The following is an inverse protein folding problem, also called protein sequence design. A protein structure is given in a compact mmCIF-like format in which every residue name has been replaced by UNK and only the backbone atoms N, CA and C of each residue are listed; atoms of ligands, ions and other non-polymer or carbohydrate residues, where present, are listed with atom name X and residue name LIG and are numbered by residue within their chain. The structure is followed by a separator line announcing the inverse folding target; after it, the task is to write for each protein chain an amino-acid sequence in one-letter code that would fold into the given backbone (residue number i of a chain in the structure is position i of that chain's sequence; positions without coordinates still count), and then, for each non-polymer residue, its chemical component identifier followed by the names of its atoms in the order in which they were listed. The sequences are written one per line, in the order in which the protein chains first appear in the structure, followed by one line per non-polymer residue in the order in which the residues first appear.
data_IF_548382764319
#
_entry.id   IF_548382764319
#
_cell.length_a   1.000
_cell.length_b   1.000
_cell.length_c   1.000
_cell.angle_alpha   90.00
_cell.angle_beta   90.00
_cell.angle_gamma   90.00
#
_symmetry.space_group_name_H-M   'P 1'
#
loop_
_entity.id
_entity.type
_entity.pdbx_description
1 polymer ?
#
# COMPACT_ATOMS: atom_id res chain seq x y z
N UNK A 1 3.34 14.99 2.62
CA UNK A 1 2.73 16.11 2.87
C UNK A 1 3.40 17.38 1.85
N UNK A 2 4.59 17.47 2.08
CA UNK A 2 5.65 18.65 0.70
C UNK A 2 4.66 18.80 -0.59
N UNK A 3 4.55 16.80 -0.77
CA UNK A 3 3.80 17.00 -2.42
C UNK A 3 2.30 17.61 -2.54
N UNK A 4 1.90 17.07 -1.70
CA UNK A 4 0.11 16.96 -1.46
C UNK A 4 -0.24 19.02 -1.67
N UNK A 5 0.55 19.35 -0.43
CA UNK A 5 0.25 20.83 -0.19
C UNK A 5 1.44 21.48 -1.83
N UNK A 6 2.22 21.19 -2.07
CA UNK A 6 2.42 21.89 -3.58
C UNK A 6 1.27 21.52 -4.77
N UNK A 7 1.15 20.22 -5.05
CA UNK A 7 -0.15 19.64 -5.63
C UNK A 7 -1.11 20.81 -5.68
N UNK A 8 -1.12 20.84 -4.43
CA UNK A 8 -2.77 21.76 -4.29
C UNK A 8 -2.55 23.52 -4.59
N UNK A 9 -1.15 23.96 -4.49
CA UNK A 9 -0.83 25.19 -4.98
C UNK A 9 -1.09 25.64 -6.18
N UNK A 10 -0.16 24.35 -7.27
CA UNK A 10 -0.68 24.30 -8.73
C UNK A 10 -1.79 24.06 -8.93
N UNK A 11 -2.33 23.26 -8.90
CA UNK A 11 -3.51 23.05 -8.72
C UNK A 11 -4.90 24.30 -8.55
N UNK A 12 -3.98 25.38 -7.94
CA UNK A 12 -5.07 26.73 -8.07
C UNK A 12 -4.84 27.53 -8.89
N UNK A 13 -3.05 27.45 -9.21
CA UNK A 13 -3.29 28.27 -10.65
C UNK A 13 -3.34 27.01 -12.18
N UNK A 14 -4.37 26.20 -11.63
CA UNK A 14 -4.49 24.89 -13.22
C UNK A 14 -3.58 24.55 -13.51
N UNK A 15 -2.21 24.22 -12.80
CA UNK A 15 -1.13 23.93 -13.42
C UNK A 15 -0.74 22.28 -13.18
N UNK A 16 -0.95 21.41 -13.59
CA UNK A 16 -0.45 19.74 -13.57
C UNK A 16 1.00 19.29 -13.70
N UNK A 17 1.61 20.25 -12.84
CA UNK A 17 3.04 20.01 -12.87
C UNK A 17 3.38 18.73 -12.44
N UNK A 18 4.46 18.02 -12.65
CA UNK A 18 4.88 16.79 -11.62
C UNK A 18 5.71 17.67 -10.58
N UNK A 19 5.82 16.72 -9.18
CA UNK A 19 6.11 17.89 -8.36
C UNK A 19 7.78 16.49 -7.69
N UNK A 20 8.97 16.94 -7.84
CA UNK A 20 9.98 16.04 -7.16
C UNK A 20 9.29 16.20 -5.81
N UNK A 21 9.37 15.09 -5.40
CA UNK A 21 9.82 14.60 -3.75
C UNK A 21 11.73 14.70 -3.14
N UNK A 22 11.69 15.11 -1.85
CA UNK A 22 12.94 15.56 -1.61
C UNK A 22 12.74 14.84 -0.56
N UNK A 23 13.70 13.53 -0.14
CA UNK A 23 13.93 12.48 0.82
C UNK A 23 13.65 14.08 2.21
N UNK A 24 12.35 14.31 2.60
CA UNK A 24 12.00 15.18 3.90
C UNK A 24 11.91 14.32 5.05
N UNK A 25 12.48 14.25 6.55
CA UNK A 25 12.28 13.87 7.11
C UNK A 25 11.06 13.78 7.78
N UNK A 26 10.09 12.85 8.69
CA UNK A 26 9.30 13.08 9.36
C UNK A 26 8.82 13.88 10.06
N UNK A 27 7.86 14.58 10.63
CA UNK A 27 8.02 15.63 11.95
C UNK A 27 8.30 14.58 13.06
N UNK A 28 8.96 15.46 13.94
CA UNK A 28 9.24 14.77 15.05
C UNK A 28 8.28 14.48 16.96
N UNK A 29 7.77 15.64 16.31
CA UNK A 29 7.03 15.51 17.80
C UNK A 29 5.77 16.03 17.30
N UNK A 30 4.48 15.51 16.52
CA UNK A 30 3.41 15.99 15.88
C UNK A 30 2.24 15.43 17.53
N UNK A 31 1.57 17.02 17.56
CA UNK A 31 0.80 16.72 18.65
C UNK A 31 -0.74 15.22 18.57
N UNK A 32 -0.82 14.70 19.50
CA UNK A 32 -1.87 13.82 19.45
C UNK A 32 -3.26 14.46 19.20
N UNK A 33 -3.45 15.79 19.43
CA UNK A 33 -4.70 16.61 19.41
C UNK A 33 -4.47 17.32 18.01
N UNK A 34 -5.64 17.50 17.75
CA UNK A 34 -5.50 18.50 16.64
C UNK A 34 -6.81 20.11 16.30
N UNK A 35 -7.05 20.77 16.34
CA UNK A 35 -8.45 21.48 15.55
C UNK A 35 -8.57 20.62 14.40
N UNK A 36 -10.00 20.73 14.61
CA UNK A 36 -11.48 20.27 13.78
C UNK A 36 -12.27 21.69 13.34
N UNK A 37 -12.96 21.28 11.87
CA UNK A 37 -13.20 22.35 11.40
C UNK A 37 -13.20 22.54 10.15
N UNK A 38 -13.86 23.83 9.55
CA UNK A 38 -13.77 23.61 7.98
C UNK A 38 -12.62 24.87 7.50
N UNK A 39 -11.71 24.42 6.89
CA UNK A 39 -10.79 25.69 6.25
C UNK A 39 -11.32 25.73 4.87
N UNK A 40 -11.72 27.09 5.08
CA UNK A 40 -12.17 27.73 3.16
C UNK A 40 -10.66 27.50 2.31
N UNK A 41 -11.04 27.65 1.15
CA UNK A 41 -10.47 27.72 0.16
C UNK A 41 -9.17 28.41 0.36
N UNK A 42 -9.71 29.64 0.94
CA UNK A 42 -7.85 30.69 0.72
C UNK A 42 -7.40 30.21 2.52
N UNK A 43 -8.14 29.75 3.01
CA UNK A 43 -7.14 29.27 4.52
C UNK A 43 -6.37 27.85 4.04
N UNK A 44 -6.67 26.87 3.29
CA UNK A 44 -6.22 26.01 2.99
C UNK A 44 -5.34 26.12 2.50
N UNK A 45 -5.12 26.95 1.30
CA UNK A 45 -3.92 27.26 0.17
C UNK A 45 -2.68 28.04 0.69
N UNK A 46 -2.81 29.43 1.61
CA UNK A 46 -2.35 30.01 2.74
C UNK A 46 -1.65 28.84 3.35
N UNK A 47 -2.31 27.60 4.18
CA UNK A 47 -1.83 26.48 4.68
C UNK A 47 -0.77 26.03 4.39
N UNK A 48 -0.91 25.66 3.04
CA UNK A 48 -0.10 25.25 2.14
C UNK A 48 0.96 25.89 1.71
N UNK A 49 1.19 26.92 1.41
CA UNK A 49 2.31 27.67 1.12
C UNK A 49 2.92 28.01 2.27
N UNK A 50 2.62 27.87 3.71
CA UNK A 50 3.50 28.53 4.65
C UNK A 50 3.71 26.70 5.27
N UNK A 51 3.35 25.79 5.06
CA UNK A 51 3.90 24.37 5.04
C UNK A 51 4.85 24.07 4.11
N UNK A 52 5.03 23.98 2.78
CA UNK A 52 5.72 24.06 1.85
C UNK A 52 6.86 24.92 2.17
N UNK A 53 7.02 25.93 2.44
CA UNK A 53 8.02 27.22 3.13
C UNK A 53 9.03 26.12 3.85
N UNK A 54 8.25 26.41 5.18
CA UNK A 54 8.79 25.85 6.23
C UNK A 54 9.73 23.99 5.88
N UNK A 55 8.65 23.08 4.79
CA UNK A 55 9.72 21.93 4.54
C UNK A 55 10.89 22.12 3.83
N UNK A 56 11.03 23.25 2.93
CA UNK A 56 12.19 23.72 2.21
C UNK A 56 13.04 24.00 3.37
N UNK A 57 12.84 25.07 4.06
CA UNK A 57 13.92 25.64 5.09
C UNK A 57 14.42 24.75 5.86
N UNK A 58 13.35 23.74 6.59
CA UNK A 58 14.03 22.74 7.44
C UNK A 58 13.94 21.29 7.09
N UNK A 59 14.09 20.93 5.84
CA UNK A 59 14.52 19.40 5.38
C UNK A 59 13.47 18.19 6.28
N UNK A 60 12.16 18.85 7.03
CA UNK A 60 11.16 18.10 7.81
C UNK A 60 10.06 18.69 7.25
N UNK A 61 9.13 17.73 7.99
CA UNK A 61 7.60 17.16 8.24
C UNK A 61 7.35 19.08 9.28
N UNK A 62 6.85 19.26 9.19
CA UNK A 62 6.02 19.96 10.72
C UNK A 62 5.82 19.46 11.02
N UNK A 63 5.52 19.58 12.69
CA UNK A 63 4.81 18.80 13.73
C UNK A 63 3.07 18.99 13.70
N UNK A 64 2.82 20.05 13.58
CA UNK A 64 1.23 21.23 13.44
C UNK A 64 1.72 22.30 12.36
N UNK A 65 0.51 22.95 11.86
CA UNK A 65 -0.01 24.37 11.11
C UNK A 65 -0.67 25.01 11.87
N UNK A 66 -0.71 26.12 12.12
CA UNK A 66 -1.17 27.02 12.92
C UNK A 66 -2.05 27.65 11.73
N UNK A 67 -3.28 27.45 11.70
CA UNK A 67 -4.51 27.47 11.00
C UNK A 67 -5.56 28.67 11.65
N UNK A 68 -7.04 28.98 10.74
CA UNK A 68 -7.60 29.90 11.26
C UNK A 68 -8.48 29.13 12.80
N UNK A 69 -8.24 28.03 12.27
CA UNK A 69 -9.13 27.22 13.12
C UNK A 69 -8.22 26.74 14.38
N UNK A 70 -7.15 26.76 14.69
CA UNK A 70 -6.05 26.64 15.29
C UNK A 70 -4.89 25.20 14.93
N UNK A 71 -4.41 24.61 16.06
CA UNK A 71 -3.05 24.18 15.45
C UNK A 71 -3.37 22.72 14.47
N UNK A 72 -3.58 22.40 13.65
CA UNK A 72 -4.16 21.22 12.62
C UNK A 72 -2.48 20.03 13.06
N UNK A 73 -2.60 19.21 13.61
CA UNK A 73 -1.55 18.10 13.37
C UNK A 73 -1.37 17.65 12.09
N UNK A 74 0.26 17.17 11.56
CA UNK A 74 0.76 16.85 10.76
C UNK A 74 0.10 15.81 9.51
N UNK A 75 -0.91 14.78 10.36
CA UNK A 75 -1.69 13.29 10.37
C UNK A 75 -3.16 13.81 9.34
N UNK A 76 -3.83 15.07 10.49
CA UNK A 76 -4.95 15.59 9.42
C UNK A 76 -4.77 16.42 8.30
N UNK A 77 -3.51 17.43 7.91
CA UNK A 77 -3.21 17.91 7.42
C UNK A 77 -3.00 16.84 5.97
N UNK A 78 -2.02 16.06 6.24
CA UNK A 78 -2.29 15.06 4.93
C UNK A 78 -3.62 14.50 4.34
N UNK A 79 -4.06 14.11 5.65
CA UNK A 79 -6.19 13.72 4.95
C UNK A 79 -6.66 15.01 4.36
N UNK A 80 -6.97 16.35 4.96
CA UNK A 80 -6.94 17.46 4.37
C UNK A 80 -6.76 17.23 2.72
N UNK A 81 -5.43 18.01 2.24
CA UNK A 81 -4.81 17.68 1.04
C UNK A 81 -5.45 16.84 0.45
N UNK A 82 -4.92 15.69 0.75
CA UNK A 82 -5.55 14.68 -0.31
C UNK A 82 -6.81 14.17 -0.52
N UNK A 83 -7.48 14.84 0.22
CA UNK A 83 -9.31 15.00 -0.28
C UNK A 83 -9.37 16.47 -0.82
N UNK A 84 -8.45 17.38 -0.90
CA UNK A 84 -9.14 18.63 -1.80
C UNK A 84 -8.65 18.18 -3.02
N UNK A 85 -7.43 17.30 -3.41
CA UNK A 85 -6.92 16.72 -5.08
C UNK A 85 -7.76 16.13 -5.54
N UNK A 86 -8.13 14.99 -4.35
CA UNK A 86 -9.50 14.25 -4.94
C UNK A 86 -10.42 14.68 -5.52
N UNK A 87 -10.67 16.20 -4.58
CA UNK A 87 -12.33 16.41 -4.99
C UNK A 87 -11.49 17.22 -6.53
N UNK A 88 -10.31 18.13 -6.97
CA UNK A 88 -10.16 18.68 -7.78
C UNK A 88 -10.33 17.60 -9.04
N UNK A 89 -9.33 16.33 -9.13
CA UNK A 89 -9.50 15.78 -9.95
C UNK A 89 -10.93 15.47 -10.67
N UNK A 90 -12.35 15.24 -9.30
CA UNK A 90 -13.51 15.05 -10.15
C UNK A 90 -14.70 16.36 -10.02
N UNK A 91 -14.06 17.34 -9.94
CA UNK A 91 -14.34 18.50 -9.94
C UNK A 91 -14.13 19.64 -11.00
N UNK A 92 -13.25 19.54 -11.48
CA UNK A 92 -11.72 20.42 -12.17
C UNK A 92 -11.71 21.72 -11.75
N UNK A 93 -11.69 21.58 -10.40
CA UNK A 93 -11.81 22.99 -9.43
C UNK A 93 -11.32 22.37 -7.87
N UNK A 94 -11.02 23.44 -7.25
CA UNK A 94 -10.30 23.19 -5.59
C UNK A 94 -11.95 23.26 -4.98
N UNK A 95 -11.72 23.04 -4.05
CA UNK A 95 -13.07 22.48 -2.90
C UNK A 95 -13.25 23.94 -2.26
N UNK A 96 -14.23 24.83 -2.50
CA UNK A 96 -14.64 26.09 -1.51
C UNK A 96 -13.87 25.38 0.20
N UNK A 97 -13.98 24.90 0.96
CA UNK A 97 -13.64 24.35 2.30
C UNK A 97 -13.64 22.81 2.21
N UNK A 98 -12.48 23.09 3.47
CA UNK A 98 -12.10 21.22 3.69
C UNK A 98 -12.49 21.64 4.87
N UNK A 99 -13.41 20.13 5.63
CA UNK A 99 -13.17 20.09 7.27
C UNK A 99 -12.41 19.41 7.60
N UNK A 100 -11.20 19.87 8.67
CA UNK A 100 -10.54 19.61 8.92
C UNK A 100 -11.01 18.23 9.97
N UNK A 101 -10.57 17.04 10.16
CA UNK A 101 -11.39 15.64 10.62
C UNK A 101 -9.64 15.55 12.23
N UNK A 102 -9.74 15.29 13.29
CA UNK A 102 -8.64 14.52 14.05
C UNK A 102 -8.45 12.98 13.62
N UNK A 103 -7.77 13.17 13.09
CA UNK A 103 -6.79 11.53 12.32
C UNK A 103 -6.05 11.42 13.75
N UNK A 104 -6.19 10.15 14.32
CA UNK A 104 -5.67 9.89 15.64
C UNK A 104 -5.32 8.25 14.80
N UNK A 105 -4.08 8.26 14.78
CA UNK A 105 -3.52 6.89 14.21
C UNK A 105 -4.01 5.49 15.27
N UNK A 106 -5.40 5.57 15.80
CA UNK A 106 -6.11 4.87 16.16
C UNK A 106 -7.14 4.50 15.86
N UNK A 107 -8.07 3.64 14.96
CA UNK A 107 -9.59 3.32 14.32
C UNK A 107 -10.20 4.53 14.00
N UNK A 108 -9.91 4.42 12.63
CA UNK A 108 -11.74 4.29 11.70
C UNK A 108 -11.13 4.76 10.32
N UNK A 109 -12.05 3.80 9.64
CA UNK A 109 -11.54 3.87 8.08
C UNK A 109 -12.27 5.12 7.55
N UNK A 110 -11.86 5.09 5.92
CA UNK A 110 -12.39 5.74 4.52
C UNK A 110 -13.57 5.52 4.58
N UNK A 111 -14.59 6.55 4.36
CA UNK A 111 -16.02 5.74 4.48
C UNK A 111 -16.85 7.29 4.90
N UNK A 112 -16.61 8.23 3.64
CA UNK A 112 -18.35 9.19 3.77
C UNK A 112 -18.26 10.08 2.05
N UNK A 113 -18.62 9.25 0.74
CA UNK A 113 -18.73 9.61 -0.31
C UNK A 113 -17.56 9.58 -1.50
N UNK A 114 -17.64 8.05 -1.82
CA UNK A 114 -17.09 7.46 -3.15
C UNK A 114 -18.43 6.90 -3.53
N UNK A 115 -18.95 7.76 -4.70
CA UNK A 115 -19.27 6.97 -6.03
C UNK A 115 -18.41 5.97 -6.31
N UNK A 116 -19.11 4.39 -6.11
CA UNK A 116 -18.55 3.31 -6.51
C UNK A 116 -17.57 3.19 -7.07
N UNK A 117 -15.89 3.17 -6.54
CA UNK A 117 -15.08 2.63 -7.00
C UNK A 117 -15.26 0.75 -6.09
N UNK A 118 -15.05 0.10 -7.49
CA UNK A 118 -15.26 -0.98 -7.22
C UNK A 118 -14.14 -1.62 -6.81
N UNK A 119 -14.24 -2.27 -5.56
CA UNK A 119 -13.47 -2.50 -4.47
C UNK A 119 -13.20 -4.05 -4.98
N UNK A 120 -11.82 -4.79 -6.20
CA UNK A 120 -11.51 -5.44 -6.01
C UNK A 120 -11.63 -6.63 -5.43
N UNK A 121 -11.95 -7.52 -5.24
CA UNK A 121 -12.22 -9.15 -4.10
C UNK A 121 -10.46 -9.30 -4.11
N UNK A 122 -10.19 -10.01 -2.79
CA UNK A 122 -8.60 -10.61 -2.93
C UNK A 122 -9.36 -11.85 -2.00
N UNK A 123 -8.67 -12.85 -2.82
CA UNK A 123 -8.04 -14.17 -2.70
C UNK A 123 -7.22 -14.62 -1.76
N UNK A 124 -6.89 -14.77 -0.32
CA UNK A 124 -6.10 -15.25 -0.06
C UNK A 124 -5.56 -16.36 0.08
N UNK A 125 -3.66 -16.61 0.53
CA UNK A 125 -3.37 -17.61 0.34
C UNK A 125 -2.38 -17.67 1.63
N UNK A 126 -2.00 -19.23 2.08
CA UNK A 126 -0.89 -19.27 2.28
C UNK A 126 -0.07 -20.58 2.24
N UNK A 127 1.29 -20.25 2.47
CA UNK A 127 1.80 -21.87 2.23
C UNK A 127 1.19 -22.35 3.89
N UNK A 128 2.50 -23.64 4.48
CA UNK A 128 2.26 -24.27 5.51
C UNK A 128 3.57 -23.92 6.49
N UNK A 129 3.22 -22.75 6.72
CA UNK A 129 4.52 -22.26 7.22
C UNK A 129 4.86 -22.47 8.65
N UNK A 130 3.61 -22.44 9.90
CA UNK A 130 3.88 -22.68 11.14
C UNK A 130 2.74 -23.96 11.42
N UNK A 131 2.48 -24.24 10.46
CA UNK A 131 1.33 -25.45 10.78
C UNK A 131 0.13 -24.45 10.38
N UNK A 132 -0.77 -25.53 9.51
CA UNK A 132 -2.47 -25.05 8.58
C UNK A 132 -3.75 -24.36 9.89
N UNK A 133 -2.61 -24.44 11.51
CA UNK A 133 -4.12 -23.55 12.17
C UNK A 133 -3.40 -22.66 12.74
N UNK A 134 -2.01 -22.13 12.71
CA UNK A 134 -1.30 -20.56 12.94
C UNK A 134 -1.72 -19.81 11.49
N UNK A 135 -1.16 -20.44 10.44
CA UNK A 135 -1.75 -20.11 9.38
C UNK A 135 -3.02 -19.98 9.05
N UNK A 136 -4.12 -20.42 9.10
CA UNK A 136 -5.68 -19.59 9.13
C UNK A 136 -5.39 -18.65 9.88
N UNK A 137 -5.07 -18.75 11.31
CA UNK A 137 -5.08 -17.29 12.10
C UNK A 137 -5.01 -16.25 11.33
N UNK A 138 -3.56 -16.38 10.87
CA UNK A 138 -2.81 -15.20 9.98
C UNK A 138 -3.84 -14.64 9.03
N UNK A 139 -4.38 -15.78 8.15
CA UNK A 139 -4.95 -15.52 7.04
C UNK A 139 -6.78 -14.89 7.63
N UNK A 140 -6.98 -14.94 8.41
CA UNK A 140 -8.31 -14.65 9.33
C UNK A 140 -8.18 -13.27 9.88
N UNK A 141 -7.15 -13.20 10.51
CA UNK A 141 -6.36 -11.46 10.60
C UNK A 141 -6.43 -10.57 9.82
N UNK A 142 -5.90 -11.33 8.86
CA UNK A 142 -5.74 -10.30 7.73
C UNK A 142 -7.00 -9.94 6.97
N UNK A 143 -8.03 -10.69 6.86
CA UNK A 143 -9.54 -10.73 6.42
C UNK A 143 -10.18 -9.90 7.08
N UNK A 144 -9.83 -9.69 8.26
CA UNK A 144 -10.42 -9.10 9.50
C UNK A 144 -10.14 -7.48 9.39
N UNK A 145 -9.07 -7.32 8.78
CA UNK A 145 -8.31 -6.28 8.51
C UNK A 145 -8.70 -5.52 7.05
N UNK A 146 -8.79 -6.78 6.16
CA UNK A 146 -9.76 -6.13 4.97
C UNK A 146 -11.05 -5.99 4.58
N UNK A 147 -11.65 -6.99 5.54
CA UNK A 147 -12.92 -6.74 5.52
C UNK A 147 -13.52 -5.25 6.78
N UNK A 148 -12.55 -4.66 7.33
CA UNK A 148 -13.18 -3.21 8.29
C UNK A 148 -12.36 -2.18 6.83
N UNK A 149 -11.92 -2.36 5.83
CA UNK A 149 -11.15 -1.68 5.16
C UNK A 149 -12.22 -1.54 3.89
N UNK A 150 -12.96 -2.66 3.63
CA UNK A 150 -14.23 -2.56 2.96
C UNK A 150 -14.03 -3.25 1.61
N UNK A 151 -12.83 -4.45 2.11
CA UNK A 151 -12.30 -5.23 0.95
C UNK A 151 -13.12 -6.32 0.80
N UNK A 152 -13.89 -6.56 -0.07
CA UNK A 152 -14.51 -8.55 0.19
C UNK A 152 -13.39 -9.85 -0.27
N UNK A 153 -12.81 -10.42 0.90
CA UNK A 153 -12.56 -12.11 0.59
C UNK A 153 -13.22 -12.66 0.53
N UNK A 154 -12.69 -13.16 -0.95
CA UNK A 154 -13.83 -14.03 -1.76
C UNK A 154 -13.23 -16.18 -1.77
N UNK A 155 -12.38 -16.05 -0.76
CA UNK A 155 -11.55 -17.35 -0.42
C UNK A 155 -10.67 -17.43 0.19
N UNK A 156 -10.17 -18.47 1.34
CA UNK A 156 -9.20 -18.35 1.35
C UNK A 156 -8.05 -19.89 1.38
N UNK A 157 -7.07 -20.23 0.91
CA UNK A 157 -6.62 -21.68 0.99
C UNK A 157 -5.03 -21.75 1.39
N UNK A 158 -5.03 -22.66 1.92
CA UNK A 158 -3.40 -22.92 2.40
C UNK A 158 -3.40 -24.47 1.76
N UNK A 159 -2.02 -23.89 0.72
CA UNK A 159 -1.53 -24.95 0.35
C UNK A 159 -0.39 -24.35 -0.36
N UNK A 160 0.95 -25.40 -0.82
CA UNK A 160 2.43 -25.06 -1.21
C UNK A 160 2.39 -24.48 -2.43
N UNK A 161 1.05 -24.62 -3.01
CA UNK A 161 0.95 -24.46 -4.18
C UNK A 161 -0.28 -23.21 -5.10
N UNK A 162 -0.90 -23.15 -3.57
CA UNK A 162 -2.01 -22.68 -3.92
C UNK A 162 -2.23 -21.63 -5.28
N UNK A 163 -1.13 -20.53 -5.45
CA UNK A 163 -1.63 -19.50 -6.11
C UNK A 163 -1.66 -20.13 -7.70
N UNK A 164 -0.87 -21.11 -7.72
CA UNK A 164 -1.40 -22.35 -9.63
C UNK A 164 -2.67 -22.62 -9.14
N UNK A 165 -2.84 -23.27 -8.35
CA UNK A 165 -4.44 -23.58 -8.27
C UNK A 165 -5.26 -22.72 -8.46
N UNK A 166 -5.30 -21.69 -7.95
CA UNK A 166 -5.96 -20.74 -7.71
C UNK A 166 -6.02 -19.67 -9.22
N UNK A 167 -5.02 -19.59 -9.42
CA UNK A 167 -5.24 -18.66 -10.92
C UNK A 167 -5.69 -19.82 -11.94
N UNK A 168 -5.65 -20.89 -12.04
CA UNK A 168 -6.24 -21.75 -12.87
C UNK A 168 -8.13 -22.10 -12.84
N UNK A 169 -8.15 -21.97 -11.45
CA UNK A 169 -9.63 -22.80 -11.02
C UNK A 169 -10.42 -21.39 -10.93
N UNK A 170 -10.39 -20.15 -10.13
CA UNK A 170 -11.02 -19.01 -9.65
C UNK A 170 -11.21 -18.02 -10.95
N UNK A 171 -12.29 -17.73 -11.24
CA UNK A 171 -12.47 -16.95 -12.46
C UNK A 171 -13.17 -15.37 -11.98
N UNK A 172 -13.15 -14.24 -12.72
CA UNK A 172 -13.70 -12.94 -12.18
C UNK A 172 -11.65 -11.74 -12.40
N UNK A 173 -12.01 -11.07 -11.95
CA UNK A 173 -10.63 -9.93 -11.61
C UNK A 173 -10.59 -9.96 -10.13
N UNK A 174 -9.83 -10.25 -9.66
CA UNK A 174 -9.43 -10.38 -8.26
C UNK A 174 -8.04 -10.26 -7.95
N UNK A 175 -7.39 -10.14 -6.67
CA UNK A 175 -6.19 -10.19 -6.39
C UNK A 175 -5.82 -11.07 -5.53
N UNK A 176 -4.39 -11.79 -5.86
CA UNK A 176 -4.22 -12.83 -4.88
C UNK A 176 -3.31 -12.39 -4.32
N UNK A 177 -3.47 -12.87 -2.99
CA UNK A 177 -2.45 -12.51 -1.36
C UNK A 177 -1.25 -13.83 -1.25
N UNK A 178 -0.27 -14.29 -1.74
CA UNK A 178 0.16 -15.42 -1.17
C UNK A 178 1.52 -15.02 -0.03
N UNK A 179 1.32 -15.46 1.30
CA UNK A 179 2.09 -15.96 2.29
C UNK A 179 2.91 -17.34 2.26
N UNK A 180 4.03 -16.66 1.83
CA UNK A 180 5.15 -17.82 2.11
C UNK A 180 6.27 -17.79 2.38
N UNK A 181 7.51 -18.81 2.69
CA UNK A 181 9.12 -18.20 2.93
C UNK A 181 9.22 -18.62 1.56
N UNK A 182 10.59 -18.30 1.30
CA UNK A 182 11.24 -18.00 -0.06
C UNK A 182 12.20 -19.32 -0.08
N UNK A 183 11.45 -19.54 -1.56
CA UNK A 183 12.40 -20.66 -1.73
C UNK A 183 12.89 -20.25 -3.40
N UNK A 184 14.20 -20.35 -3.82
CA UNK A 184 14.53 -20.11 -5.05
C UNK A 184 13.61 -20.14 -6.36
N UNK A 185 13.26 -21.92 -6.27
CA UNK A 185 12.54 -22.10 -7.31
C UNK A 185 11.31 -21.64 -7.50
N UNK A 186 10.10 -21.78 -6.50
CA UNK A 186 9.20 -21.46 -6.19
C UNK A 186 9.10 -19.70 -6.77
N UNK A 187 9.93 -18.53 -6.45
CA UNK A 187 10.33 -17.21 -7.00
C UNK A 187 10.46 -17.56 -9.02
N UNK A 188 11.47 -18.37 -9.01
CA UNK A 188 11.68 -18.65 -10.72
C UNK A 188 10.74 -18.83 -11.46
N UNK A 189 10.20 -19.83 -10.52
CA UNK A 189 8.30 -20.17 -11.11
C UNK A 189 7.79 -18.91 -11.81
N UNK A 190 7.51 -17.82 -11.09
CA UNK A 190 6.76 -16.80 -11.11
C UNK A 190 6.86 -16.29 -12.37
N UNK A 191 8.30 -16.13 -12.66
CA UNK A 191 8.66 -15.45 -13.76
C UNK A 191 8.39 -15.83 -15.54
N UNK A 192 7.90 -17.68 -15.31
CA UNK A 192 7.93 -18.35 -16.50
C UNK A 192 6.48 -17.26 -17.44
N UNK A 193 6.71 -18.28 -18.54
CA UNK A 193 5.93 -18.23 -19.31
C UNK A 193 4.22 -18.42 -19.11
N UNK A 194 4.31 -19.96 -18.41
CA UNK A 194 3.39 -20.46 -18.14
C UNK A 194 2.59 -19.66 -16.57
N UNK A 195 3.37 -19.60 -15.75
CA UNK A 195 3.10 -18.98 -14.60
C UNK A 195 2.18 -17.34 -15.14
N UNK A 196 2.69 -16.22 -16.05
CA UNK A 196 2.10 -15.06 -16.66
C UNK A 196 0.79 -15.37 -17.63
N UNK A 197 0.94 -16.87 -18.30
CA UNK A 197 -0.36 -17.38 -18.92
C UNK A 197 -1.69 -17.30 -17.86
N UNK A 198 -1.40 -17.94 -17.12
CA UNK A 198 -2.34 -18.75 -15.63
C UNK A 198 -2.82 -16.91 -15.02
N UNK A 199 -2.13 -16.49 -14.58
CA UNK A 199 -2.01 -15.31 -14.12
C UNK A 199 -2.73 -14.39 -14.71
N UNK A 200 -2.68 -13.75 -16.20
CA UNK A 200 -3.35 -13.55 -17.08
C UNK A 200 -3.30 -11.89 -16.20
N UNK A 201 -2.45 -11.14 -16.16
CA UNK A 201 -2.50 -9.71 -15.21
C UNK A 201 -3.08 -9.03 -14.10
N UNK A 202 -3.50 -10.76 -13.13
CA UNK A 202 -4.59 -10.28 -12.19
C UNK A 202 -3.18 -9.63 -11.00
N UNK A 203 -3.82 -9.28 -10.26
CA UNK A 203 -2.53 -8.45 -9.43
C UNK A 203 -2.02 -10.39 -8.45
N UNK A 204 -1.00 -9.75 -8.09
CA UNK A 204 -0.17 -11.32 -7.32
C UNK A 204 0.67 -10.14 -6.15
N UNK A 205 0.20 -10.55 -4.94
CA UNK A 205 1.02 -10.35 -3.26
C UNK A 205 1.97 -11.10 -3.27
N UNK A 206 3.43 -10.90 -3.35
CA UNK A 206 4.22 -12.03 -3.08
C UNK A 206 4.30 -11.32 -1.60
N UNK A 207 4.07 -12.09 -0.39
CA UNK A 207 4.26 -11.89 1.02
C UNK A 207 5.49 -12.88 1.46
N UNK A 208 6.81 -12.31 1.72
CA UNK A 208 8.09 -12.68 2.16
C UNK A 208 7.42 -12.69 3.64
N UNK A 209 7.06 -13.95 4.59
CA UNK A 209 7.15 -14.05 5.78
C UNK A 209 8.24 -14.50 6.51
N UNK A 210 9.84 -15.06 5.91
CA UNK A 210 10.47 -15.26 5.82
C UNK A 210 11.00 -14.19 7.66
N UNK A 211 11.23 -15.25 8.49
CA UNK A 211 12.02 -14.32 9.75
C UNK A 211 13.74 -14.23 9.51
N UNK A 212 14.17 -14.89 8.53
CA UNK A 212 15.66 -14.80 8.35
C UNK A 212 16.45 -14.17 6.71
N UNK A 213 15.47 -14.06 6.58
CA UNK A 213 15.83 -13.79 4.90
C UNK A 213 15.10 -12.53 4.42
N UNK A 214 15.12 -11.52 4.15
CA UNK A 214 14.99 -10.48 3.08
C UNK A 214 15.63 -10.88 1.51
N UNK A 215 14.46 -10.02 0.55
CA UNK A 215 14.88 -10.16 -0.62
C UNK A 215 15.25 -9.26 -1.03
N UNK A 216 14.38 -7.90 -0.70
CA UNK A 216 15.13 -6.55 -0.74
C UNK A 216 16.34 -6.27 -0.75
N UNK A 217 17.27 -5.90 -1.67
CA UNK A 217 18.99 -5.99 -1.72
C UNK A 217 19.54 -7.53 -1.47
N UNK A 218 19.07 -8.36 -1.92
CA UNK A 218 19.71 -9.83 -1.65
C UNK A 218 20.20 -9.64 -3.23
N UNK A 219 21.80 -10.03 -3.15
CA UNK A 219 22.71 -10.49 -4.28
C UNK A 219 22.01 -11.97 -4.65
N UNK A 220 21.39 -12.73 -4.03
CA UNK A 220 21.73 -14.18 -4.47
C UNK A 220 20.70 -14.99 -3.44
N UNK A 221 19.99 -15.81 -3.89
CA UNK A 221 19.08 -16.53 -3.22
C UNK A 221 19.35 -17.83 -3.42
N UNK A 222 19.96 -19.14 -2.41
CA UNK A 222 20.68 -20.34 -2.95
C UNK A 222 19.46 -21.10 -2.90
N UNK A 223 19.38 -21.92 -3.86
CA UNK A 223 18.55 -23.46 -4.22
C UNK A 223 18.20 -23.66 -2.34
N UNK A 224 16.62 -23.96 -2.46
CA UNK A 224 16.70 -24.12 -1.00
C UNK A 224 16.81 -25.66 -1.14
N UNK A 225 17.04 -26.14 0.37
CA UNK A 225 17.29 -27.49 0.69
C UNK A 225 16.03 -28.55 0.54
N UNK A 226 15.06 -28.30 0.87
CA UNK A 226 13.84 -29.08 0.27
C UNK A 226 13.43 -28.94 -1.37
N UNK A 227 13.87 -28.36 -1.98
CA UNK A 227 13.47 -28.57 -3.56
C UNK A 227 14.03 -29.45 -4.47
N UNK A 228 13.24 -30.16 -4.62
CA UNK A 228 13.17 -31.68 -4.74
C UNK A 228 12.43 -32.18 -6.34
N UNK A 229 12.17 -30.79 -6.93
CA UNK A 229 11.27 -30.45 -7.87
C UNK A 229 12.19 -30.02 -9.04
N UNK A 230 13.55 -28.71 -9.05
CA UNK A 230 13.86 -28.64 -9.84
C UNK A 230 15.37 -29.63 -10.55
N UNK A 231 15.63 -29.10 -11.71
CA UNK A 231 16.72 -29.92 -12.44
C UNK A 231 17.63 -29.38 -11.36
N UNK A 232 18.90 -31.01 -11.16
CA UNK A 232 19.99 -30.87 -10.20
C UNK A 232 21.20 -29.16 -10.72
N UNK A 233 20.79 -29.10 -12.05
CA UNK A 233 21.75 -27.65 -12.38
C UNK A 233 21.01 -26.66 -11.52
N UNK A 234 19.63 -26.48 -11.39
CA UNK A 234 19.26 -24.80 -10.42
C UNK A 234 20.29 -24.88 -9.23
N UNK A 235 20.70 -23.68 -8.91
CA UNK A 235 21.39 -23.74 -7.93
C UNK A 235 21.09 -22.40 -7.44
N UNK A 236 19.69 -21.49 -8.18
CA UNK A 236 19.50 -20.20 -6.92
C UNK A 236 19.02 -19.70 -7.85
N UNK A 237 18.97 -18.42 -7.18
CA UNK A 237 18.69 -16.93 -8.09
C UNK A 237 18.86 -15.59 -8.33
N UNK A 238 19.38 -14.67 -8.86
CA UNK A 238 19.98 -13.70 -8.73
C UNK A 238 19.14 -12.78 -8.21
N UNK A 239 19.02 -11.55 -7.68
CA UNK A 239 18.69 -10.46 -7.53
C UNK A 239 16.84 -11.09 -7.39
N UNK A 240 16.40 -11.36 -6.50
CA UNK A 240 15.26 -12.58 -6.40
C UNK A 240 14.05 -11.06 -5.78
N UNK A 241 14.09 -10.14 -5.52
CA UNK A 241 13.47 -9.32 -5.19
C UNK A 241 13.46 -8.28 -6.60
N UNK A 242 14.24 -7.99 -7.38
CA UNK A 242 14.32 -7.68 -8.84
C UNK A 242 13.48 -8.48 -9.89
N UNK A 243 13.86 -9.61 -9.60
CA UNK A 243 13.19 -10.74 -10.72
C UNK A 243 11.86 -10.21 -10.59
N UNK A 244 11.18 -10.37 -9.14
CA UNK A 244 9.47 -10.60 -8.61
C UNK A 244 9.30 -9.40 -9.55
N UNK A 245 9.97 -8.15 -9.00
CA UNK A 245 9.20 -6.92 -9.51
C UNK A 245 8.71 -6.51 -10.86
N UNK A 246 10.25 -6.92 -11.63
CA UNK A 246 10.45 -7.15 -12.91
C UNK A 246 9.49 -7.88 -13.65
N UNK A 247 8.96 -8.76 -12.96
CA UNK A 247 7.42 -9.83 -13.74
C UNK A 247 6.35 -9.63 -12.89
N UNK A 248 6.36 -7.99 -12.63
CA UNK A 248 4.97 -7.71 -11.96
C UNK A 248 4.26 -7.91 -10.62
N UNK A 249 5.45 -8.61 -10.02
CA UNK A 249 4.74 -9.27 -8.39
C UNK A 249 5.06 -8.24 -7.60
N UNK A 250 3.81 -7.96 -6.94
CA UNK A 250 4.25 -6.99 -5.92
C UNK A 250 4.66 -7.85 -4.28
N UNK A 251 6.00 -7.19 -3.81
CA UNK A 251 6.21 -7.51 -3.20
C UNK A 251 6.53 -6.84 -1.36
N UNK A 252 5.97 -7.46 -0.37
CA UNK A 252 5.78 -7.68 0.88
C UNK A 252 6.47 -8.34 1.52
N UNK A 253 7.45 -7.52 2.32
CA UNK A 253 8.26 -8.34 3.54
C UNK A 253 8.26 -7.53 4.92
N UNK A 254 7.34 -7.01 5.08
CA UNK A 254 7.04 -6.32 6.36
C UNK A 254 6.95 -7.35 7.51
N UNK A 255 6.30 -8.91 7.49
CA UNK A 255 5.70 -9.33 8.23
C UNK A 255 4.52 -9.28 9.64
N UNK A 256 4.05 -7.41 8.98
CA UNK A 256 3.31 -6.55 9.84
C UNK A 256 1.73 -6.70 8.73
N UNK A 257 0.68 -7.49 9.85
CA UNK A 257 -0.41 -7.52 8.85
C UNK A 257 -1.44 -6.41 8.66
N UNK A 258 -1.35 -5.59 9.08
CA UNK A 258 -1.60 -4.18 9.16
C UNK A 258 -1.33 -3.44 7.51
N UNK A 259 0.14 -3.42 7.46
CA UNK A 259 0.89 -3.19 6.59
C UNK A 259 0.71 -4.18 5.37
N UNK A 260 0.82 -4.84 5.71
CA UNK A 260 0.16 -6.23 4.65
C UNK A 260 -1.22 -5.71 4.20
N UNK A 261 -2.15 -5.30 4.78
CA UNK A 261 -3.38 -5.26 4.86
C UNK A 261 -4.02 -3.96 3.88
N UNK A 262 -2.64 -2.61 4.24
CA UNK A 262 -2.46 -1.36 3.36
C UNK A 262 -2.12 -1.71 2.11
N UNK A 263 -0.82 -2.46 2.09
CA UNK A 263 0.40 -2.96 0.60
C UNK A 263 -1.53 -3.99 -0.22
N UNK A 264 -1.74 -4.42 0.18
CA UNK A 264 -3.49 -5.02 -0.43
C UNK A 264 -4.26 -4.16 -0.81
N UNK A 265 -4.82 -2.87 0.09
CA UNK A 265 -5.56 -1.62 -0.30
C UNK A 265 -5.11 -1.44 -1.42
N UNK A 266 -3.87 -1.07 -1.32
CA UNK A 266 -3.66 0.31 -1.94
C UNK A 266 -3.30 0.06 -3.51
N UNK A 267 -2.23 -1.66 -3.90
CA UNK A 267 -1.91 -2.28 -4.86
C UNK A 267 -3.09 -2.99 -6.00
N UNK A 268 -4.00 -3.47 -4.94
CA UNK A 268 -5.09 -4.49 -5.65
C UNK A 268 -6.14 -3.37 -5.69
N UNK A 269 -6.68 -2.69 -5.07
CA UNK A 269 -7.60 -1.43 -5.88
C UNK A 269 -7.46 -0.52 -6.47
N UNK A 270 -6.63 -0.09 -6.90
CA UNK A 270 -6.09 1.36 -7.59
C UNK A 270 -6.16 0.43 -9.61
N UNK A 271 -7.59 0.88 -9.76
CA UNK A 271 -8.31 0.66 -11.25
C UNK A 271 -8.99 1.98 -11.02
#
# INVERSE_FOLDING_TARGET
LYAATTTTINLNSNQKKSVNTNNYKPAPNPPSTTATGKLTKTAYLQTAQNIKKFMKANGRSPNYATTTIGKVNYQSLIYAYARIINFYNKKGRLPNYVTITNVKMEDRPIGEGAANKIVRPVYLASDIIDGNSKDNKRLDQLEALLTAMGVEVIGKLIDSDAEYHIFQTVKGDYCLVKIQYNCASTIYGYGTAYFKKIRAGRPFIYVNWSPKTKLEGLAWLPRAHDDNFSPATFTGIAYPYIYLTSNGIIVDESRDLQHIATTIYTQCLST
#
